data_IF_370687173051
#
_entry.id   IF_370687173051
#
_cell.length_a   1.000
_cell.length_b   1.000
_cell.length_c   1.000
_cell.angle_alpha   90.00
_cell.angle_beta   90.00
_cell.angle_gamma   90.00
#
_symmetry.space_group_name_H-M   'P 1'
#
loop_
_entity.id
_entity.type
_entity.pdbx_description
1 polymer ?
#
# COMPACT_ATOMS: atom_id res chain seq x y z
N UNK A 1 -7.62 -6.05 17.98
CA UNK A 1 -7.86 -5.74 16.07
C UNK A 1 -9.41 -5.86 15.88
N UNK A 2 -10.14 -4.68 15.64
CA UNK A 2 -11.36 -5.09 15.27
C UNK A 2 -11.59 -4.44 13.79
N UNK A 3 -11.65 -5.73 13.49
CA UNK A 3 -11.77 -5.90 11.99
C UNK A 3 -13.40 -5.44 11.41
N UNK A 4 -13.58 -3.85 11.21
CA UNK A 4 -14.67 -3.27 10.51
C UNK A 4 -14.91 -4.32 9.00
N UNK A 5 -15.48 -5.02 8.27
CA UNK A 5 -16.07 -5.31 7.22
C UNK A 5 -15.36 -5.00 5.93
N UNK A 6 -14.46 -5.08 5.82
CA UNK A 6 -13.40 -5.38 4.18
C UNK A 6 -12.98 -3.80 3.55
N UNK A 7 -12.87 -3.18 4.73
CA UNK A 7 -12.06 -1.92 4.08
C UNK A 7 -10.80 -1.81 5.31
N UNK A 8 -9.66 -2.13 4.18
CA UNK A 8 -7.97 -2.32 4.58
C UNK A 8 -7.80 -0.44 4.78
N UNK A 9 -7.68 -0.37 5.80
CA UNK A 9 -6.58 1.21 6.31
C UNK A 9 -5.29 1.28 6.59
N UNK A 10 -4.63 1.05 5.57
CA UNK A 10 -3.46 1.04 5.86
C UNK A 10 -2.11 1.64 4.85
N UNK A 11 -0.80 1.90 4.83
CA UNK A 11 0.04 1.62 3.76
C UNK A 11 -0.46 0.92 2.77
N UNK A 12 -1.03 0.61 1.96
CA UNK A 12 -1.19 -0.15 0.83
C UNK A 12 -0.09 -0.01 -0.10
N UNK A 13 0.77 -1.16 -0.36
CA UNK A 13 2.43 -1.27 -0.65
C UNK A 13 1.71 -0.84 -2.24
N UNK A 14 1.83 0.16 -2.55
CA UNK A 14 1.62 0.88 -4.07
C UNK A 14 2.70 -0.17 -5.06
N UNK A 15 2.32 0.19 -6.08
CA UNK A 15 2.90 -0.64 -7.12
C UNK A 15 4.68 -0.22 -7.30
N UNK A 16 4.89 0.61 -7.05
CA UNK A 16 6.47 1.02 -6.76
C UNK A 16 6.89 0.89 -5.30
N UNK A 17 6.30 0.00 -4.26
CA UNK A 17 7.26 -0.59 -3.19
C UNK A 17 7.29 -1.89 -3.22
N UNK A 18 6.02 -2.38 -4.21
CA UNK A 18 6.78 -3.91 -4.48
C UNK A 18 7.90 -4.09 -5.80
N UNK A 19 8.13 -2.71 -7.06
CA UNK A 19 9.23 -2.84 -7.64
C UNK A 19 10.53 -2.37 -6.87
N UNK A 20 10.61 -1.77 -6.16
CA UNK A 20 11.64 -1.27 -5.58
C UNK A 20 12.28 -2.41 -4.34
N UNK A 21 11.30 -3.42 -3.82
CA UNK A 21 11.23 -4.84 -3.15
C UNK A 21 12.25 -5.89 -4.51
N UNK A 22 11.66 -5.56 -5.42
CA UNK A 22 12.49 -6.42 -6.33
C UNK A 22 13.42 -6.16 -6.71
N UNK A 23 13.86 -5.14 -7.40
CA UNK A 23 15.15 -3.94 -7.70
C UNK A 23 15.93 -4.57 -6.10
N UNK A 24 15.77 -4.37 -5.20
CA UNK A 24 16.89 -5.21 -3.60
C UNK A 24 16.92 -6.64 -3.54
N UNK A 25 15.84 -7.46 -4.52
CA UNK A 25 15.96 -8.80 -4.32
C UNK A 25 16.58 -9.44 -5.49
N UNK A 26 16.89 -8.40 -6.64
CA UNK A 26 17.43 -8.63 -7.82
C UNK A 26 18.89 -7.97 -7.65
N UNK A 27 19.75 -7.53 -6.49
CA UNK A 27 20.34 -7.00 -6.06
C UNK A 27 21.09 -5.31 -6.78
N UNK A 28 20.01 -4.96 -7.33
CA UNK A 28 20.03 -3.35 -8.10
C UNK A 28 20.26 -2.39 -7.23
N UNK A 29 19.42 -2.39 -5.95
CA UNK A 29 19.59 -1.56 -5.17
C UNK A 29 20.37 -2.32 -3.87
N UNK A 30 20.54 -1.32 -2.71
CA UNK A 30 21.11 -1.69 -1.33
C UNK A 30 19.73 -1.46 -0.67
N UNK A 31 19.86 -2.22 0.91
CA UNK A 31 19.11 -2.04 1.95
C UNK A 31 19.14 -0.33 2.51
N UNK A 32 19.75 0.48 2.44
CA UNK A 32 19.78 1.63 2.64
C UNK A 32 19.45 2.46 1.88
N UNK A 33 19.64 2.22 0.98
CA UNK A 33 18.78 2.71 -0.30
C UNK A 33 17.28 2.31 -0.80
N UNK A 34 17.03 0.98 -0.47
CA UNK A 34 15.50 0.78 -0.35
C UNK A 34 14.94 1.10 1.25
N UNK A 35 15.62 1.70 2.10
CA UNK A 35 14.83 2.04 3.20
C UNK A 35 14.49 3.70 3.06
N UNK A 36 16.00 4.69 2.36
CA UNK A 36 15.48 5.46 2.36
C UNK A 36 14.25 6.12 1.35
N UNK A 37 14.02 5.31 -0.09
CA UNK A 37 13.08 4.97 -0.76
C UNK A 37 11.37 5.15 -0.05
N UNK A 38 11.50 4.18 0.45
CA UNK A 38 10.19 3.81 1.28
C UNK A 38 9.96 5.27 2.37
N UNK A 39 10.79 5.50 3.12
CA UNK A 39 10.99 6.38 3.82
C UNK A 39 10.22 7.77 3.73
N UNK A 40 10.48 8.26 2.24
CA UNK A 40 10.08 9.39 1.06
C UNK A 40 8.82 9.24 0.83
N UNK A 41 8.39 7.82 0.60
CA UNK A 41 7.03 7.74 -0.09
C UNK A 41 5.75 7.95 0.92
N UNK A 42 5.10 9.29 0.49
CA UNK A 42 3.68 9.59 0.55
C UNK A 42 2.91 8.46 1.02
N UNK A 43 2.54 8.37 2.24
CA UNK A 43 1.68 7.22 2.07
C UNK A 43 0.27 7.71 2.26
N UNK A 44 0.16 7.03 0.96
CA UNK A 44 -1.41 7.81 0.34
C UNK A 44 -2.75 7.14 1.14
N UNK A 45 -3.23 8.03 1.57
CA UNK A 45 -4.49 6.50 2.13
C UNK A 45 -5.21 6.33 1.22
N UNK A 46 -4.96 4.91 0.54
CA UNK A 46 -5.75 4.28 -0.12
C UNK A 46 -6.56 3.36 0.31
N UNK A 47 -7.50 3.28 -0.16
CA UNK A 47 -9.02 2.86 0.17
C UNK A 47 -9.08 1.31 -0.68
N UNK A 48 -8.64 0.25 -0.38
CA UNK A 48 -8.89 -1.06 -1.43
C UNK A 48 -10.27 -1.58 -0.33
N UNK A 49 -11.28 -1.62 -1.72
CA UNK A 49 -12.79 -2.06 -1.25
C UNK A 49 -12.73 -3.58 -1.54
N UNK A 50 -12.43 -4.64 -1.07
CA UNK A 50 -12.06 -6.26 -1.65
C UNK A 50 -13.18 -6.71 -1.58
N UNK A 51 -14.62 -6.32 -1.36
CA UNK A 51 -16.17 -7.05 -1.35
C UNK A 51 -17.33 -6.09 -1.88
N UNK A 52 -17.62 -6.54 -2.54
CA UNK A 52 -19.03 -6.16 -3.05
C UNK A 52 -19.81 -5.29 -1.68
N UNK A 53 -19.87 -5.77 -0.99
CA UNK A 53 -20.30 -5.33 0.39
C UNK A 53 -19.49 -3.67 0.46
N UNK A 54 -18.31 -3.86 0.40
CA UNK A 54 -17.70 -2.22 0.58
C UNK A 54 -17.82 -1.36 -0.12
N UNK A 55 -17.99 -1.85 -1.55
CA UNK A 55 -18.30 -1.26 -2.55
C UNK A 55 -19.83 -0.33 -2.63
N UNK A 56 -20.66 -0.96 -1.99
CA UNK A 56 -22.14 -0.38 -1.68
C UNK A 56 -21.71 0.73 -0.63
N UNK A 57 -20.56 1.22 0.12
CA UNK A 57 -20.30 2.47 1.36
C UNK A 57 -19.88 3.58 0.97
N UNK A 58 -19.68 3.52 -0.56
CA UNK A 58 -19.37 4.50 -1.38
C UNK A 58 -20.57 5.67 -1.38
N UNK A 59 -20.48 6.73 -1.03
CA UNK A 59 -21.28 7.80 -1.74
C UNK A 59 -20.54 8.71 -2.46
N UNK A 60 -21.45 9.35 -3.37
CA UNK A 60 -20.63 10.00 -4.67
C UNK A 60 -21.16 11.85 -3.02
N UNK A 61 -20.29 12.58 -3.65
CA UNK A 61 -19.89 13.70 -3.19
C UNK A 61 -20.36 15.02 -4.16
#
# INVERSE_FOLDING_TARGET
MNSFIGAVIGPIADDGVALQIGLFKDGYINLATLAETLKYRKLNNQYYFGTPKAIKLLRRL
#
